data_IF_692005525924
#
_entry.id   IF_692005525924
#
_cell.length_a   1.000
_cell.length_b   1.000
_cell.length_c   1.000
_cell.angle_alpha   90.00
_cell.angle_beta   90.00
_cell.angle_gamma   90.00
#
_symmetry.space_group_name_H-M   'P 1'
#
loop_
_entity.id
_entity.type
_entity.pdbx_description
1 polymer ?
#
# COMPACT_ATOMS: atom_id res chain seq x y z
N UNK A 1 13.79 74.45 -17.84
CA UNK A 1 13.16 73.52 -17.48
C UNK A 1 13.24 71.91 -18.30
N UNK A 2 14.72 71.42 -17.27
CA UNK A 2 14.31 70.06 -17.66
C UNK A 2 14.09 68.65 -16.72
N UNK A 3 13.55 67.56 -17.43
CA UNK A 3 12.61 66.69 -16.52
C UNK A 3 13.92 65.64 -16.83
N UNK A 4 14.02 65.14 -15.74
CA UNK A 4 14.86 63.93 -15.16
C UNK A 4 13.89 62.93 -15.01
N UNK A 5 14.08 61.97 -16.28
CA UNK A 5 13.65 60.80 -16.49
C UNK A 5 14.26 59.75 -15.16
N UNK A 6 13.88 59.43 -14.25
CA UNK A 6 14.05 58.46 -12.95
C UNK A 6 14.23 57.20 -14.08
N UNK A 7 15.23 56.48 -13.58
CA UNK A 7 15.14 54.77 -14.16
C UNK A 7 15.28 54.23 -13.32
N UNK A 8 14.21 53.50 -12.51
CA UNK A 8 13.37 52.24 -11.94
C UNK A 8 14.31 51.15 -11.58
N UNK A 9 14.82 50.73 -10.70
CA UNK A 9 15.64 49.69 -10.74
C UNK A 9 15.16 48.41 -11.07
N UNK A 10 15.05 47.76 -11.82
CA UNK A 10 14.62 46.19 -11.88
C UNK A 10 14.57 45.28 -11.02
N UNK A 11 13.96 44.88 -10.19
CA UNK A 11 14.01 43.78 -9.27
C UNK A 11 14.24 42.66 -9.98
N UNK A 12 15.37 41.80 -9.81
CA UNK A 12 16.08 40.43 -10.28
C UNK A 12 15.35 39.71 -9.38
N UNK A 13 14.03 39.31 -10.01
CA UNK A 13 13.82 37.77 -9.17
C UNK A 13 14.70 37.08 -8.60
N UNK A 14 15.22 36.11 -7.66
CA UNK A 14 15.93 35.11 -7.43
C UNK A 14 15.49 33.93 -8.11
N UNK A 15 16.41 33.68 -9.28
CA UNK A 15 15.72 31.74 -10.19
C UNK A 15 15.46 31.36 -8.85
N UNK A 16 14.09 30.15 -9.02
CA UNK A 16 13.94 29.14 -8.05
C UNK A 16 15.21 28.41 -7.93
N UNK A 17 15.92 27.84 -7.18
CA UNK A 17 16.39 26.67 -7.31
C UNK A 17 16.29 25.78 -8.26
N UNK A 18 16.83 25.63 -8.91
CA UNK A 18 15.85 24.02 -9.67
C UNK A 18 16.30 23.10 -8.69
N UNK A 19 15.34 22.09 -7.99
CA UNK A 19 15.11 21.16 -7.45
C UNK A 19 16.18 19.93 -8.15
N UNK A 20 16.93 20.05 -7.98
CA UNK A 20 17.64 18.62 -8.09
C UNK A 20 16.78 17.51 -7.93
N UNK A 21 16.33 16.47 -8.87
CA UNK A 21 15.98 14.97 -8.69
C UNK A 21 16.61 14.39 -7.76
N UNK A 22 15.45 13.63 -6.99
CA UNK A 22 16.83 12.94 -6.24
C UNK A 22 17.55 11.53 -6.39
N UNK A 23 16.50 11.13 -8.08
CA UNK A 23 17.44 10.38 -8.03
C UNK A 23 18.75 10.93 -9.20
N UNK A 24 18.16 11.82 -9.85
CA UNK A 24 19.33 12.58 -11.04
C UNK A 24 20.68 12.03 -11.08
N UNK A 25 21.41 11.14 -11.81
CA UNK A 25 22.77 11.31 -11.84
C UNK A 25 22.90 12.12 -13.06
N UNK A 26 24.34 12.60 -12.80
CA UNK A 26 24.95 13.19 -14.18
C UNK A 26 25.71 12.31 -15.25
N UNK A 27 25.55 11.13 -14.91
CA UNK A 27 25.77 10.26 -15.63
C UNK A 27 25.25 10.11 -17.15
N UNK A 28 25.93 9.02 -17.80
CA UNK A 28 25.12 8.84 -19.05
C UNK A 28 24.01 7.81 -18.88
N UNK A 29 23.02 7.77 -19.16
CA UNK A 29 21.69 7.06 -19.34
C UNK A 29 22.05 5.91 -19.64
N UNK A 30 21.69 4.67 -18.56
CA UNK A 30 21.91 3.28 -19.25
C UNK A 30 21.11 3.54 -20.38
N UNK A 31 21.42 2.20 -21.32
CA UNK A 31 20.56 1.31 -21.83
C UNK A 31 18.90 1.06 -21.52
N UNK A 32 18.54 1.53 -22.83
CA UNK A 32 17.02 1.42 -22.74
C UNK A 32 16.49 0.53 -22.22
N UNK A 33 15.75 -0.40 -21.16
CA UNK A 33 15.33 -1.60 -21.20
C UNK A 33 13.53 -1.66 -21.18
N UNK A 34 12.60 -0.74 -21.54
CA UNK A 34 11.41 0.17 -22.32
C UNK A 34 10.75 0.38 -21.05
N UNK A 35 9.53 -0.21 -21.17
CA UNK A 35 8.26 0.24 -20.31
C UNK A 35 7.64 -0.74 -19.79
N UNK A 36 7.36 -0.41 -18.76
CA UNK A 36 6.75 -1.59 -17.56
C UNK A 36 5.06 -0.50 -16.97
N UNK A 37 4.28 -1.54 -17.33
CA UNK A 37 2.83 -0.67 -17.13
C UNK A 37 2.58 -1.42 -15.60
N UNK A 38 2.67 -0.59 -14.72
CA UNK A 38 2.37 -1.00 -12.96
C UNK A 38 1.18 -0.37 -12.68
N UNK A 39 0.15 -1.24 -12.35
CA UNK A 39 -0.98 -1.42 -11.98
C UNK A 39 -1.32 -1.05 -10.17
N UNK A 40 -1.77 -0.26 -9.49
CA UNK A 40 -1.81 -0.09 -8.12
C UNK A 40 -3.09 0.70 -8.04
N UNK A 41 -4.12 0.44 -6.51
CA UNK A 41 -4.82 0.98 -6.04
C UNK A 41 -4.50 2.36 -5.62
N UNK A 42 -5.08 3.81 -5.64
CA UNK A 42 -4.77 4.87 -5.16
C UNK A 42 -3.61 4.90 -3.59
N UNK A 43 -4.13 4.14 -2.47
CA UNK A 43 -3.41 3.93 -1.06
C UNK A 43 -2.01 3.51 -1.60
N UNK A 44 -1.69 2.45 -2.04
CA UNK A 44 -0.48 1.92 -2.68
C UNK A 44 0.59 2.89 -3.10
N UNK A 45 -0.31 3.11 -4.34
CA UNK A 45 0.69 4.18 -5.80
C UNK A 45 1.63 5.20 -5.09
N UNK A 46 1.48 5.84 -4.00
CA UNK A 46 2.35 7.31 -3.86
C UNK A 46 3.89 6.58 -3.96
N UNK A 47 4.31 5.79 -3.39
CA UNK A 47 5.89 5.50 -3.44
C UNK A 47 6.43 4.98 -5.00
N UNK A 48 5.74 4.51 -5.46
CA UNK A 48 6.36 4.08 -7.25
C UNK A 48 6.34 5.74 -7.68
N UNK A 49 5.19 5.79 -7.93
CA UNK A 49 4.62 7.63 -8.23
C UNK A 49 6.14 8.65 -7.92
N UNK A 50 6.08 8.64 -6.36
CA UNK A 50 7.12 9.50 -6.34
C UNK A 50 8.68 8.90 -6.97
N UNK A 51 8.87 7.67 -6.74
CA UNK A 51 10.04 7.90 -7.51
C UNK A 51 10.10 7.74 -9.13
N UNK A 52 8.75 7.55 -9.96
CA UNK A 52 8.74 8.18 -11.25
C UNK A 52 9.13 10.05 -11.22
N UNK A 53 8.37 10.16 -10.34
CA UNK A 53 8.52 12.17 -10.51
C UNK A 53 10.08 12.45 -10.09
N UNK A 54 10.70 11.52 -9.23
CA UNK A 54 12.08 11.77 -8.87
C UNK A 54 12.84 11.10 -9.93
N UNK A 55 12.96 10.42 -10.61
CA UNK A 55 13.48 10.09 -12.35
C UNK A 55 14.17 8.97 -12.01
N UNK A 56 14.02 8.14 -10.55
CA UNK A 56 14.53 7.03 -10.28
C UNK A 56 14.82 5.95 -10.98
N UNK A 57 13.39 5.85 -11.96
CA UNK A 57 13.48 4.69 -12.65
C UNK A 57 14.15 4.48 -14.35
N UNK A 58 14.31 6.14 -14.22
CA UNK A 58 14.90 6.78 -15.72
C UNK A 58 16.38 6.28 -15.66
N UNK A 59 17.01 6.16 -14.03
CA UNK A 59 18.46 6.70 -13.75
C UNK A 59 18.62 4.86 -14.29
N UNK A 60 18.18 3.97 -13.77
CA UNK A 60 18.18 2.23 -14.60
C UNK A 60 17.57 2.14 -15.59
N UNK A 61 17.21 3.16 -16.54
CA UNK A 61 16.85 2.47 -17.82
C UNK A 61 15.49 2.39 -18.08
N UNK A 62 14.72 2.54 -17.30
CA UNK A 62 13.28 2.15 -17.25
C UNK A 62 12.38 3.12 -17.57
N UNK A 63 11.20 3.14 -18.11
CA UNK A 63 9.90 3.78 -18.31
C UNK A 63 9.10 3.08 -17.60
N UNK A 64 8.68 3.27 -15.96
CA UNK A 64 7.56 3.19 -15.61
C UNK A 64 6.34 3.71 -15.48
N UNK A 65 5.34 3.30 -16.18
CA UNK A 65 3.70 3.82 -16.27
C UNK A 65 2.25 3.78 -15.77
N UNK A 66 2.11 4.41 -14.32
CA UNK A 66 1.10 4.07 -13.52
C UNK A 66 -0.43 4.14 -14.25
N UNK A 67 -0.77 2.95 -13.59
CA UNK A 67 -1.89 2.81 -14.13
C UNK A 67 -3.19 2.55 -12.65
N UNK A 68 -4.09 3.55 -12.31
CA UNK A 68 -4.65 3.59 -10.81
C UNK A 68 -6.18 2.74 -11.51
N UNK A 69 -6.46 1.45 -10.50
CA UNK A 69 -7.06 0.55 -10.62
C UNK A 69 -8.23 0.38 -9.51
N UNK A 70 -9.68 0.21 -9.75
CA UNK A 70 -10.28 0.66 -8.72
C UNK A 70 -10.35 -0.06 -7.42
N UNK A 71 -9.74 -1.34 -7.89
CA UNK A 71 -10.00 -2.30 -6.84
C UNK A 71 -8.73 -3.30 -6.87
N UNK A 72 -8.43 -4.53 -5.79
CA UNK A 72 -7.95 -5.41 -6.15
C UNK A 72 -8.17 -6.78 -7.29
N UNK A 73 -9.55 -7.08 -7.29
CA UNK A 73 -9.79 -7.57 -8.04
C UNK A 73 -9.59 -7.22 -9.41
N UNK A 74 -9.89 -6.14 -9.53
CA UNK A 74 -9.18 -5.36 -11.14
C UNK A 74 -8.05 -5.58 -11.54
N UNK A 75 -7.10 -5.28 -10.38
CA UNK A 75 -5.93 -5.36 -10.73
C UNK A 75 -5.42 -6.81 -10.85
N UNK A 76 -5.94 -7.54 -10.19
CA UNK A 76 -5.26 -8.92 -9.96
C UNK A 76 -5.90 -10.14 -11.55
N UNK A 77 -6.77 -9.54 -11.59
CA UNK A 77 -7.68 -9.60 -13.32
C UNK A 77 -6.31 -9.14 -14.14
N UNK A 78 -5.86 -7.96 -14.26
CA UNK A 78 -5.19 -7.66 -14.99
C UNK A 78 -3.68 -8.08 -15.06
N UNK A 79 -3.21 -8.06 -14.13
CA UNK A 79 -1.87 -9.06 -13.86
C UNK A 79 -1.99 -10.29 -14.46
N UNK A 80 -2.93 -11.29 -13.63
CA UNK A 80 -3.60 -12.50 -14.47
C UNK A 80 -3.49 -12.32 -16.17
N UNK A 81 -4.00 -11.61 -16.80
CA UNK A 81 -4.30 -11.34 -18.37
C UNK A 81 -3.08 -11.19 -18.96
N UNK A 82 -2.29 -10.78 -17.92
CA UNK A 82 -0.85 -9.85 -18.64
C UNK A 82 -1.08 -8.58 -19.18
N UNK A 83 -2.36 -7.70 -19.09
CA UNK A 83 -2.67 -6.07 -19.11
C UNK A 83 -1.89 -4.94 -18.27
N UNK A 84 -1.15 -5.69 -17.63
CA UNK A 84 -0.65 -5.11 -16.26
C UNK A 84 1.23 -6.20 -16.44
N UNK A 85 2.43 -5.16 -16.54
CA UNK A 85 3.62 -5.77 -15.71
C UNK A 85 3.67 -6.02 -14.44
N UNK A 86 3.21 -5.68 -13.73
CA UNK A 86 3.20 -4.66 -12.35
C UNK A 86 2.09 -4.77 -11.35
N UNK A 87 1.77 -5.57 -10.11
CA UNK A 87 0.48 -4.69 -9.52
C UNK A 87 0.75 -4.71 -8.31
N UNK A 88 0.96 -3.71 -7.69
CA UNK A 88 1.08 -3.65 -6.15
C UNK A 88 -0.08 -4.03 -5.32
N UNK A 89 0.18 -4.91 -4.46
CA UNK A 89 -0.41 -5.62 -3.30
C UNK A 89 -0.08 -6.79 -2.40
N UNK A 90 -0.41 -6.93 -1.38
CA UNK A 90 -0.39 -7.69 -0.33
C UNK A 90 0.15 -9.00 -0.78
N UNK A 91 1.37 -9.74 -0.37
CA UNK A 91 1.54 -11.26 -0.51
C UNK A 91 0.46 -11.83 -0.29
N UNK A 92 -0.45 -11.97 0.49
CA UNK A 92 -1.85 -12.50 0.90
C UNK A 92 -2.15 -13.21 -0.52
N UNK A 93 -3.12 -11.69 -1.31
CA UNK A 93 -3.72 -11.95 -2.08
C UNK A 93 -3.04 -12.57 -3.32
N UNK A 94 -1.60 -12.49 -3.45
CA UNK A 94 -1.11 -13.60 -4.60
C UNK A 94 -1.20 -14.59 -4.49
N UNK A 95 -0.84 -14.95 -2.95
CA UNK A 95 -1.15 -16.71 -2.69
C UNK A 95 -2.74 -17.19 -3.07
N UNK A 96 -3.59 -16.34 -2.62
CA UNK A 96 -4.76 -16.37 -2.86
C UNK A 96 -5.03 -16.65 -4.35
N UNK A 97 -4.48 -15.90 -5.20
CA UNK A 97 -4.69 -15.93 -6.41
C UNK A 97 -4.21 -17.45 -7.32
N UNK A 98 -2.92 -17.36 -6.37
CA UNK A 98 -1.95 -18.98 -7.24
C UNK A 98 -2.80 -20.14 -6.59
N UNK A 99 -3.48 -20.39 -5.11
CA UNK A 99 -4.88 -21.04 -5.16
C UNK A 99 -5.89 -21.11 -5.30
N UNK A 100 -6.51 -20.34 -6.36
CA UNK A 100 -7.54 -20.64 -6.78
C UNK A 100 -7.60 -20.43 -8.28
N UNK A 101 -6.43 -20.32 -8.87
CA UNK A 101 -6.50 -20.28 -10.32
C UNK A 101 -4.62 -20.75 -11.00
N UNK A 102 -4.91 -21.39 -12.03
CA UNK A 102 -3.02 -21.52 -12.60
C UNK A 102 -2.49 -20.40 -12.46
N UNK A 103 -2.06 -19.48 -11.84
CA UNK A 103 -1.34 -18.21 -11.85
C UNK A 103 0.08 -18.52 -11.22
N UNK A 104 0.82 -18.46 -12.00
CA UNK A 104 2.34 -18.37 -11.62
C UNK A 104 2.96 -16.98 -10.57
N UNK A 105 2.04 -16.62 -9.61
CA UNK A 105 2.86 -15.39 -9.55
C UNK A 105 4.04 -15.18 -8.57
N UNK A 106 4.58 -13.88 -8.99
CA UNK A 106 5.96 -13.78 -8.57
C UNK A 106 6.20 -12.18 -7.46
N UNK A 107 6.91 -12.44 -6.45
CA UNK A 107 6.82 -11.14 -5.96
C UNK A 107 8.60 -10.15 -6.40
N UNK A 108 8.03 -9.38 -7.16
CA UNK A 108 9.62 -8.74 -7.51
C UNK A 108 10.43 -7.78 -6.60
N UNK A 109 9.27 -7.22 -5.96
CA UNK A 109 10.50 -6.01 -4.88
C UNK A 109 9.23 -6.07 -4.02
N UNK A 110 9.88 -5.58 -2.45
CA UNK A 110 9.20 -4.87 -1.43
C UNK A 110 8.64 -3.91 -1.85
N UNK A 111 7.69 -3.31 -1.62
CA UNK A 111 7.32 -1.58 -0.89
C UNK A 111 7.81 -2.07 0.61
N UNK A 112 6.54 -1.81 1.87
CA UNK A 112 7.06 -1.61 2.53
C UNK A 112 7.06 -3.16 3.51
N UNK A 113 6.81 -2.63 5.19
CA UNK A 113 7.48 -4.00 5.85
C UNK A 113 7.29 -3.11 7.17
N UNK A 114 6.15 -4.60 7.96
CA UNK A 114 5.58 -3.96 9.19
C UNK A 114 7.09 -4.89 10.40
N UNK A 115 7.38 -4.04 11.13
CA UNK A 115 8.08 -4.49 12.39
C UNK A 115 7.61 -5.44 13.59
N UNK A 116 8.18 -6.07 14.29
CA UNK A 116 7.61 -6.51 15.33
C UNK A 116 7.04 -5.70 16.00
N UNK A 117 7.73 -5.04 16.58
CA UNK A 117 7.71 -3.85 17.58
C UNK A 117 6.52 -3.05 17.38
N UNK A 118 5.70 -2.90 15.83
CA UNK A 118 4.28 -2.32 15.33
C UNK A 118 3.51 -3.26 15.74
N UNK A 119 3.52 -4.31 15.03
CA UNK A 119 2.72 -5.36 15.64
C UNK A 119 2.44 -5.69 16.91
N UNK A 120 2.84 -5.73 17.98
CA UNK A 120 3.23 -6.09 19.22
C UNK A 120 2.49 -4.47 19.81
N UNK A 121 2.50 -4.00 19.37
CA UNK A 121 2.14 -2.21 19.69
C UNK A 121 0.76 -2.28 19.45
N UNK A 122 0.35 -2.37 18.12
CA UNK A 122 -1.05 -2.39 17.81
C UNK A 122 -2.03 -3.22 18.20
N UNK A 123 -1.30 -4.50 18.79
CA UNK A 123 -2.20 -5.63 19.75
C UNK A 123 -2.52 -4.99 21.31
N UNK A 124 -1.37 -4.60 21.57
CA UNK A 124 -1.52 -4.26 23.06
C UNK A 124 -2.40 -3.25 23.30
N UNK A 125 -2.18 -1.99 22.10
CA UNK A 125 -2.81 -0.65 22.23
C UNK A 125 -3.70 -0.50 20.73
N UNK A 126 -4.65 -1.18 20.76
CA UNK A 126 -5.31 -0.27 19.20
C UNK A 126 -5.85 0.35 19.29
N UNK A 127 -6.05 1.30 20.03
CA UNK A 127 -6.81 2.59 20.30
C UNK A 127 -5.41 3.80 20.48
N UNK A 128 -4.54 3.46 20.09
CA UNK A 128 -3.44 4.65 20.32
C UNK A 128 -3.53 5.53 19.74
N UNK A 129 -3.37 7.00 20.34
CA UNK A 129 -3.85 8.02 19.57
C UNK A 129 -3.03 9.10 18.96
N UNK A 130 -1.99 8.19 18.32
CA UNK A 130 -1.02 8.87 17.39
C UNK A 130 -1.33 8.27 16.14
N UNK A 131 -0.60 8.37 14.80
CA UNK A 131 -0.76 8.47 13.44
C UNK A 131 -0.90 6.14 13.31
N UNK A 132 -1.38 6.28 12.62
CA UNK A 132 -1.93 4.79 12.60
C UNK A 132 -0.20 3.82 12.52
N UNK A 133 -0.34 3.06 13.31
CA UNK A 133 0.86 2.14 13.13
C UNK A 133 1.10 0.88 12.49
N UNK A 134 -0.24 0.55 11.61
CA UNK A 134 -0.15 -0.35 10.44
C UNK A 134 -1.34 0.32 9.19
N UNK A 135 -0.99 0.00 8.13
CA UNK A 135 -1.86 0.93 6.88
C UNK A 135 -3.32 1.05 7.00
N UNK A 136 -3.99 -0.29 7.97
CA UNK A 136 -5.61 -0.52 8.00
C UNK A 136 -5.48 -0.75 9.34
N UNK A 137 -6.87 -0.04 9.63
CA UNK A 137 -7.35 -0.21 10.82
C UNK A 137 -8.76 -0.26 10.53
N UNK A 138 -9.61 -1.25 11.37
CA UNK A 138 -11.22 -1.07 11.66
C UNK A 138 -11.69 0.49 11.80
N UNK A 139 -12.71 0.47 11.52
CA UNK A 139 -13.14 1.37 11.99
C UNK A 139 -15.03 1.66 11.95
N UNK A 140 -15.68 2.91 13.07
CA UNK A 140 -16.78 2.88 13.05
C UNK A 140 -17.36 3.97 13.51
N UNK A 141 -18.36 4.27 13.19
CA UNK A 141 -18.79 5.82 13.94
C UNK A 141 -18.25 5.96 15.28
N UNK A 142 -18.80 7.61 15.16
CA UNK A 142 -18.28 7.89 16.88
C UNK A 142 -19.32 7.53 17.89
N UNK A 143 -20.60 7.56 17.15
CA UNK A 143 -21.52 6.82 18.33
C UNK A 143 -21.73 5.50 18.54
N UNK A 144 -20.61 4.38 17.56
CA UNK A 144 -21.46 3.09 17.82
C UNK A 144 -21.25 2.63 18.67
N UNK A 145 -22.09 1.57 19.08
CA UNK A 145 -21.85 0.19 20.31
C UNK A 145 -20.40 -0.43 19.77
N UNK A 146 -20.45 -0.68 18.72
CA UNK A 146 -19.39 -1.59 18.40
C UNK A 146 -17.66 -0.66 19.27
N UNK A 147 -16.80 -1.42 20.42
CA UNK A 147 -16.09 -0.75 21.07
C UNK A 147 -14.62 -2.19 21.55
N UNK A 148 -14.98 -2.84 20.73
CA UNK A 148 -14.43 -4.45 20.31
C UNK A 148 -14.38 -5.14 19.68
N UNK A 149 -13.65 -6.32 19.48
CA UNK A 149 -13.36 -7.05 18.40
C UNK A 149 -14.81 -8.28 18.51
N UNK A 150 -14.82 -8.41 19.98
CA UNK A 150 -16.01 -8.74 20.52
C UNK A 150 -17.84 -8.59 19.48
N UNK A 151 -17.57 -7.27 19.41
CA UNK A 151 -19.07 -6.44 19.38
C UNK A 151 -18.60 -6.40 17.32
N UNK A 152 -18.21 -7.30 17.31
CA UNK A 152 -18.26 -7.41 15.55
C UNK A 152 -19.31 -8.34 15.20
N UNK A 153 -19.57 -9.28 16.32
CA UNK A 153 -20.71 -10.49 15.78
C UNK A 153 -21.59 -9.66 15.07
N UNK A 154 -22.14 -10.12 14.03
CA UNK A 154 -23.34 -10.17 13.31
C UNK A 154 -23.58 -8.65 12.58
N UNK A 155 -22.34 -8.06 12.13
CA UNK A 155 -22.11 -6.79 12.06
C UNK A 155 -21.92 -7.04 10.66
N UNK A 156 -21.91 -6.29 9.82
CA UNK A 156 -21.11 -6.28 8.29
C UNK A 156 -20.19 -5.22 8.34
N UNK A 157 -19.29 -5.86 8.01
CA UNK A 157 -17.82 -4.90 7.47
C UNK A 157 -17.61 -4.46 5.88
N UNK A 158 -17.18 -3.23 5.78
CA UNK A 158 -16.33 -3.40 4.92
C UNK A 158 -14.96 -3.84 4.66
N UNK A 159 -14.88 -4.43 3.69
CA UNK A 159 -13.19 -4.49 3.62
C UNK A 159 -13.01 -4.34 2.13
N UNK A 160 -11.69 -4.31 1.82
CA UNK A 160 -10.91 -3.77 0.19
C UNK A 160 -11.42 -5.31 -0.81
N UNK A 161 -11.23 -6.59 -0.15
CA UNK A 161 -11.45 -8.03 -1.06
C UNK A 161 -11.70 -8.85 0.77
N UNK A 162 -12.49 -9.99 -0.40
CA UNK A 162 -12.82 -11.08 0.21
C UNK A 162 -11.92 -11.97 0.01
N UNK A 163 -11.53 -12.79 1.81
CA UNK A 163 -10.38 -13.87 1.89
C UNK A 163 -9.20 -12.82 1.98
N UNK A 164 -9.00 -12.00 1.69
CA UNK A 164 -7.76 -10.74 1.78
C UNK A 164 -7.42 -10.55 3.15
N UNK A 165 -5.79 -10.31 3.61
CA UNK A 165 -5.29 -10.25 4.74
C UNK A 165 -6.37 -9.44 5.78
N UNK A 166 -6.98 -8.35 5.61
CA UNK A 166 -7.79 -7.79 6.43
C UNK A 166 -9.02 -8.55 7.28
N UNK A 167 -9.72 -8.67 6.18
CA UNK A 167 -10.97 -10.23 6.65
C UNK A 167 -10.32 -11.15 7.69
N UNK A 168 -9.12 -11.56 7.33
CA UNK A 168 -8.32 -12.77 7.80
C UNK A 168 -8.05 -12.20 8.99
N UNK A 169 -7.30 -11.01 9.08
CA UNK A 169 -6.96 -10.36 10.73
C UNK A 169 -8.36 -10.23 11.08
N UNK A 170 -9.24 -10.01 10.90
CA UNK A 170 -10.81 -9.59 11.61
C UNK A 170 -11.00 -10.78 12.12
N UNK A 171 -11.40 -12.04 11.62
CA UNK A 171 -11.97 -13.13 11.73
C UNK A 171 -10.78 -14.14 13.34
N UNK A 172 -9.26 -13.72 13.17
CA UNK A 172 -8.21 -14.21 13.62
C UNK A 172 -8.44 -13.70 15.22
N UNK A 173 -8.69 -12.03 15.05
CA UNK A 173 -9.17 -11.09 15.87
C UNK A 173 -10.32 -11.71 17.10
N UNK A 174 -11.27 -11.68 16.56
CA UNK A 174 -12.75 -12.16 16.76
C UNK A 174 -12.41 -13.76 17.41
N UNK A 175 -11.80 -14.42 16.64
CA UNK A 175 -11.60 -15.92 17.01
C UNK A 175 -10.81 -15.94 18.88
N UNK A 176 -9.30 -15.06 18.71
CA UNK A 176 -8.83 -14.55 19.98
C UNK A 176 -9.22 -14.34 21.00
N UNK A 177 -10.63 -13.75 20.99
CA UNK A 177 -11.63 -13.06 21.78
C UNK A 177 -12.71 -13.91 22.38
N UNK A 178 -12.88 -15.33 21.41
CA UNK A 178 -13.56 -16.04 21.94
C UNK A 178 -15.48 -15.34 21.09
N UNK A 179 -14.84 -14.62 19.99
CA UNK A 179 -16.22 -13.99 19.38
C UNK A 179 -16.60 -15.04 18.28
N UNK A 180 -17.80 -14.66 18.54
CA UNK A 180 -18.90 -16.09 16.69
C UNK A 180 -18.75 -15.05 15.95
N UNK A 181 -17.61 -15.54 14.96
CA UNK A 181 -17.57 -15.09 13.31
C UNK A 181 -18.41 -15.02 12.22
N UNK A 182 -19.44 -16.35 12.80
CA UNK A 182 -20.16 -17.62 11.49
C UNK A 182 -21.19 -16.66 11.14
N UNK A 183 -21.55 -15.30 11.87
CA UNK A 183 -22.45 -14.17 10.96
C UNK A 183 -22.39 -13.18 10.76
N UNK A 184 -20.89 -12.66 10.77
CA UNK A 184 -20.30 -11.39 10.81
C UNK A 184 -20.29 -11.67 8.73
N UNK A 185 -20.72 -10.66 8.44
CA UNK A 185 -21.13 -10.22 6.82
C UNK A 185 -19.94 -9.35 6.68
N UNK A 186 -19.56 -9.40 5.06
CA UNK A 186 -18.62 -8.81 4.91
C UNK A 186 -18.94 -7.90 3.47
N UNK A 187 -18.59 -6.75 3.26
CA UNK A 187 -19.49 -6.49 2.03
C UNK A 187 -17.62 -5.65 1.03
N UNK A 188 -17.51 -6.11 -0.32
CA UNK A 188 -16.16 -5.74 -0.65
C UNK A 188 -16.35 -4.40 -1.00
N UNK A 189 -15.71 -3.32 -0.62
CA UNK A 189 -15.47 -1.43 -0.95
C UNK A 189 -14.05 -1.38 -1.16
N UNK A 190 -14.19 -0.50 -1.99
CA UNK A 190 -12.89 0.67 -2.31
C UNK A 190 -12.66 1.32 -1.48
N UNK A 191 -11.58 1.83 -1.04
CA UNK A 191 -11.13 3.08 -0.12
C UNK A 191 -11.69 4.19 0.06
N UNK A 192 -12.35 4.75 -1.23
CA UNK A 192 -13.15 6.00 -0.97
C UNK A 192 -14.54 5.40 -0.98
N UNK A 193 -14.94 4.27 -1.01
CA UNK A 193 -16.60 4.20 -0.65
C UNK A 193 -16.60 3.79 0.85
N UNK A 194 -15.86 3.40 1.51
CA UNK A 194 -16.11 2.95 2.91
C UNK A 194 -16.56 3.91 3.52
N UNK A 195 -16.31 5.35 3.88
CA UNK A 195 -16.37 6.18 4.40
C UNK A 195 -18.31 6.72 3.79
N UNK A 196 -18.60 6.78 3.23
CA UNK A 196 -19.64 7.07 2.48
C UNK A 196 -20.84 5.83 3.00
N UNK A 197 -20.38 4.66 2.86
CA UNK A 197 -21.34 3.36 2.95
C UNK A 197 -21.29 3.24 4.73
N UNK A 198 -20.64 3.82 5.51
CA UNK A 198 -20.08 3.55 6.69
C UNK A 198 -21.26 4.60 7.04
N UNK A 199 -21.37 5.66 7.00
CA UNK A 199 -22.34 6.90 7.14
C UNK A 199 -23.42 6.65 6.71
N UNK A 200 -24.26 6.13 5.87
CA UNK A 200 -25.25 5.72 5.16
C UNK A 200 -25.87 4.31 6.02
N UNK A 201 -25.14 3.61 6.87
CA UNK A 201 -25.29 2.38 7.48
C UNK A 201 -25.70 0.78 6.81
N UNK A 202 -24.97 1.14 5.37
CA UNK A 202 -24.64 0.06 4.64
C UNK A 202 -24.12 -1.18 4.93
N UNK A 203 -22.99 -0.72 6.25
CA UNK A 203 -22.08 -1.48 6.50
C UNK A 203 -22.01 -0.47 8.32
N UNK A 204 -21.77 -2.05 9.46
CA UNK A 204 -21.54 -0.99 10.83
C UNK A 204 -19.82 -0.59 11.09
N UNK A 205 -19.16 -1.68 9.91
CA UNK A 205 -17.94 -0.92 10.42
C UNK A 205 -17.04 -1.01 8.55
N UNK A 206 -15.53 -0.21 8.63
CA UNK A 206 -15.22 -0.37 7.56
C UNK A 206 -13.28 -0.86 7.71
N UNK A 207 -13.00 -1.08 6.83
CA UNK A 207 -10.97 -1.26 6.96
C UNK A 207 -10.50 -0.62 5.93
N UNK A 208 -10.53 1.19 5.65
CA UNK A 208 -9.51 1.41 5.11
C UNK A 208 -8.29 1.44 5.09
N UNK A 209 -7.69 1.73 3.88
CA UNK A 209 -6.04 2.11 4.32
C UNK A 209 -5.83 3.74 4.37
N UNK A 210 -5.09 4.20 5.31
CA UNK A 210 -4.44 5.37 4.82
C UNK A 210 -3.94 5.75 3.74
N UNK A 211 -4.03 6.87 3.35
CA UNK A 211 -4.71 8.15 3.82
C UNK A 211 -6.19 7.93 4.30
N UNK A 212 -6.58 7.12 3.25
CA UNK A 212 -8.22 7.76 3.91
C UNK A 212 -8.98 6.90 5.64
N UNK A 213 -8.14 6.16 5.94
CA UNK A 213 -8.39 5.60 7.38
C UNK A 213 -7.65 6.68 8.57
N UNK A 214 -6.95 7.23 8.10
CA UNK A 214 -6.40 9.06 9.01
C UNK A 214 -7.88 10.02 8.42
N UNK A 215 -8.14 10.31 7.30
CA UNK A 215 -8.73 10.97 6.93
C UNK A 215 -10.50 10.99 7.88
N UNK A 216 -10.86 9.77 7.89
CA UNK A 216 -12.06 8.95 8.46
C UNK A 216 -12.13 9.52 10.10
N UNK A 217 -10.68 8.99 10.77
CA UNK A 217 -10.24 9.59 12.09
C UNK A 217 -10.19 10.63 12.30
N UNK A 218 -9.95 11.80 11.70
CA UNK A 218 -10.24 13.27 11.94
C UNK A 218 -11.54 13.90 11.57
N UNK A 219 -12.53 12.67 10.46
CA UNK A 219 -13.87 13.29 10.68
C UNK A 219 -14.75 12.86 11.50
N UNK A 220 -14.32 12.07 12.59
CA UNK A 220 -14.62 11.65 14.05
C UNK A 220 -15.07 9.48 14.21
N UNK A 221 -14.90 9.11 12.62
CA UNK A 221 -14.83 7.85 13.17
C UNK A 221 -13.42 7.48 14.06
N UNK A 222 -14.45 6.28 14.87
CA UNK A 222 -13.32 5.82 15.99
C UNK A 222 -12.87 4.22 15.72
N UNK A 223 -11.05 4.56 15.89
CA UNK A 223 -11.09 2.89 15.63
C UNK A 223 -11.19 1.91 16.82
N UNK A 224 -11.36 0.53 16.58
CA UNK A 224 -11.48 -0.85 16.92
C UNK A 224 -10.32 -1.46 17.46
N UNK A 225 -9.51 -1.27 16.53
CA UNK A 225 -8.08 -2.35 16.09
C UNK A 225 -7.58 -2.55 14.84
N UNK A 226 -6.51 -2.93 14.80
CA UNK A 226 -5.41 -3.20 13.35
C UNK A 226 -5.63 -4.57 13.05
N UNK A 227 -6.30 -4.99 12.27
CA UNK A 227 -6.30 -6.61 11.83
C UNK A 227 -5.16 -7.00 11.29
N UNK A 228 -4.09 -6.43 10.46
CA UNK A 228 -3.47 -6.61 10.42
C UNK A 228 -2.42 -7.30 11.48
N UNK A 229 -2.66 -6.65 13.02
CA UNK A 229 -1.49 -7.43 13.80
C UNK A 229 -2.10 -8.39 13.97
N UNK A 230 -2.97 -9.33 13.65
CA UNK A 230 -3.57 -10.23 14.22
C UNK A 230 -3.30 -11.66 12.65
N UNK A 231 -3.23 -11.07 11.36
CA UNK A 231 -2.38 -11.58 10.16
C UNK A 231 -1.31 -11.53 9.77
N UNK A 232 -0.74 -10.53 10.30
CA UNK A 232 0.52 -10.34 9.39
C UNK A 232 2.09 -10.91 10.75
N UNK A 233 2.88 -10.85 9.90
CA UNK A 233 4.38 -11.55 10.89
C UNK A 233 5.31 -10.02 10.52
N UNK A 234 6.27 -10.13 11.40
CA UNK A 234 6.99 -9.27 10.65
C UNK A 234 7.72 -9.36 9.59
N UNK A 235 8.12 -8.50 8.78
CA UNK A 235 8.62 -8.87 7.55
C UNK A 235 7.17 -7.95 6.31
N UNK A 236 7.34 -8.39 5.14
CA UNK A 236 6.43 -7.74 3.83
C UNK A 236 5.17 -7.41 4.22
N UNK A 237 4.91 -6.35 4.14
CA UNK A 237 3.42 -5.54 3.74
C UNK A 237 2.49 -5.99 2.73
N UNK A 238 3.41 -4.98 2.02
CA UNK A 238 2.73 -4.82 0.42
C UNK A 238 4.26 -4.81 -0.14
N UNK A 239 3.97 -5.61 -1.88
CA UNK A 239 4.96 -5.63 -2.70
C UNK A 239 4.67 -5.65 -4.19
N UNK A 240 5.23 -5.50 -4.81
CA UNK A 240 5.35 -5.48 -6.44
C UNK A 240 5.12 -6.99 -6.69
N UNK A 241 4.11 -7.15 -7.36
CA UNK A 241 3.38 -8.59 -7.77
C UNK A 241 3.89 -8.61 -9.46
N UNK A 242 4.47 -9.33 -9.89
CA UNK A 242 3.91 -10.65 -12.23
C UNK A 242 3.40 -11.45 -11.53
N UNK A 243 4.12 -11.91 -12.86
CA UNK A 243 3.69 -13.31 -13.38
C UNK A 243 5.19 -14.18 -13.85
N UNK A 244 5.13 -15.03 -14.08
CA UNK A 244 6.63 -15.82 -14.08
C UNK A 244 6.87 -15.76 -15.93
N UNK A 245 5.69 -15.38 -16.24
CA UNK A 245 5.67 -14.92 -17.71
C UNK A 245 6.23 -14.11 -18.42
N UNK A 246 5.40 -13.25 -17.48
CA UNK A 246 6.17 -11.37 -17.91
C UNK A 246 7.72 -11.52 -17.37
N UNK A 247 8.02 -12.20 -15.68
CA UNK A 247 9.47 -11.89 -15.77
C UNK A 247 10.58 -12.98 -16.77
N UNK A 248 9.94 -13.46 -17.52
CA UNK A 248 10.78 -14.25 -18.22
C UNK A 248 11.10 -13.96 -19.59
N UNK A 249 9.76 -12.77 -19.84
CA UNK A 249 9.85 -12.30 -21.18
C UNK A 249 10.33 -10.69 -20.84
N UNK A 250 10.57 -9.97 -19.69
CA UNK A 250 10.95 -8.89 -19.11
C UNK A 250 12.33 -8.95 -18.29
N UNK A 251 12.95 -10.01 -18.54
CA UNK A 251 13.91 -10.33 -17.21
C UNK A 251 14.95 -9.04 -16.57
N UNK A 252 15.62 -8.54 -17.71
CA UNK A 252 16.23 -7.23 -17.07
C UNK A 252 15.69 -6.27 -16.80
N UNK A 253 14.50 -5.85 -17.07
CA UNK A 253 13.82 -4.78 -16.90
C UNK A 253 13.61 -5.00 -15.58
N UNK A 254 13.04 -6.26 -15.41
CA UNK A 254 12.30 -6.47 -13.29
C UNK A 254 13.61 -6.77 -12.60
N UNK A 255 14.72 -6.75 -13.24
CA UNK A 255 16.16 -6.39 -12.52
C UNK A 255 16.56 -5.40 -12.50
N UNK A 256 16.33 -3.88 -13.03
CA UNK A 256 16.47 -2.61 -13.17
C UNK A 256 15.53 -2.64 -12.04
N UNK A 257 14.17 -2.76 -12.10
CA UNK A 257 13.09 -2.50 -11.37
C UNK A 257 13.15 -2.41 -10.09
N UNK A 258 13.53 -3.69 -9.51
CA UNK A 258 13.81 -4.31 -8.14
C UNK A 258 15.02 -3.34 -7.81
N UNK A 259 16.37 -3.08 -8.24
CA UNK A 259 16.89 -2.45 -7.98
C UNK A 259 16.36 -0.89 -7.47
N UNK A 260 15.77 0.00 -8.91
CA UNK A 260 15.01 1.06 -8.52
C UNK A 260 14.28 1.26 -7.13
N UNK A 261 13.89 0.45 -7.01
CA UNK A 261 12.06 0.13 -5.87
C UNK A 261 13.39 -0.20 -4.67
N UNK A 262 14.49 -0.70 -4.10
CA UNK A 262 14.98 -0.65 -3.55
C UNK A 262 15.92 0.83 -2.75
N UNK A 263 16.26 1.48 -4.07
CA UNK A 263 16.79 3.00 -4.04
C UNK A 263 15.64 3.63 -3.47
N UNK A 264 14.36 3.79 -3.99
CA UNK A 264 13.27 4.46 -3.36
C UNK A 264 12.99 4.16 -2.55
N UNK A 265 13.02 3.25 -2.18
CA UNK A 265 12.74 2.87 -0.52
C UNK A 265 13.73 3.20 0.75
N UNK A 266 14.84 3.06 0.38
CA UNK A 266 15.88 3.76 1.09
C UNK A 266 15.36 5.32 1.17
N UNK A 267 15.59 6.05 -0.12
CA UNK A 267 15.16 7.47 -0.19
C UNK A 267 14.04 7.79 0.68
N UNK A 268 12.67 7.17 0.76
CA UNK A 268 11.41 7.14 1.41
C UNK A 268 11.95 7.03 2.49
N UNK A 269 12.46 6.41 3.61
CA UNK A 269 13.18 6.43 4.89
C UNK A 269 13.65 7.35 4.84
N UNK A 270 14.44 8.11 4.59
CA UNK A 270 15.10 9.86 4.53
C UNK A 270 14.60 10.96 5.36
N UNK A 271 14.30 11.44 6.65
CA UNK A 271 13.27 12.46 6.60
C UNK A 271 13.60 13.83 5.91
N UNK A 272 14.55 14.04 4.99
CA UNK A 272 14.75 14.81 4.29
C UNK A 272 13.29 14.76 2.91
N UNK A 273 13.03 13.43 2.41
CA UNK A 273 12.20 13.10 1.54
C UNK A 273 10.67 13.52 2.14
N UNK A 274 10.38 13.77 3.63
CA UNK A 274 9.21 13.36 4.11
C UNK A 274 7.73 14.31 3.68
N UNK A 275 8.65 15.69 3.47
CA UNK A 275 7.45 16.61 2.62
C UNK A 275 7.36 16.52 1.48
N UNK A 276 8.52 15.88 0.26
CA UNK A 276 8.18 15.55 -0.92
C UNK A 276 7.17 14.56 -1.30
N UNK A 277 7.43 13.74 -0.42
CA UNK A 277 6.44 11.94 -0.39
C UNK A 277 4.81 12.39 0.09
N UNK A 278 4.69 12.86 1.01
CA UNK A 278 3.65 13.63 1.63
C UNK A 278 2.50 14.91 0.66
N UNK A 279 3.16 15.49 -0.15
CA UNK A 279 2.77 16.11 -1.12
C UNK A 279 2.47 14.77 -2.77
N UNK A 280 2.98 13.71 -2.90
CA UNK A 280 3.29 13.18 -3.84
C UNK A 280 1.78 12.10 -3.51
N UNK A 281 1.84 11.91 -1.86
CA UNK A 281 0.71 11.16 -1.31
C UNK A 281 -0.73 11.60 -1.65
N UNK A 282 -0.69 13.63 -1.53
CA UNK A 282 -1.97 14.05 -1.66
C UNK A 282 -2.65 13.80 -3.09
N UNK A 283 -1.14 14.25 -3.48
CA UNK A 283 -1.82 14.26 -5.30
C UNK A 283 -2.49 12.96 -5.93
N UNK A 284 -1.79 11.61 -5.45
CA UNK A 284 -2.26 10.71 -5.87
C UNK A 284 -3.30 10.07 -5.27
N UNK A 285 -3.80 10.54 -4.17
CA UNK A 285 -4.86 10.00 -3.48
C UNK A 285 -6.20 10.81 -3.15
N UNK A 286 -5.58 12.42 -3.64
CA UNK A 286 -6.99 13.35 -3.21
C UNK A 286 -6.73 14.09 -1.59
N UNK A 287 -6.38 13.75 -1.16
CA UNK A 287 -6.10 13.52 0.65
C UNK A 287 -5.97 15.20 0.33
N UNK A 288 -6.41 15.96 1.56
CA UNK A 288 -6.02 17.26 1.88
C UNK A 288 -4.50 17.30 3.23
N UNK A 289 -3.61 18.24 2.60
CA UNK A 289 -2.82 18.63 3.61
C UNK A 289 -2.81 18.51 4.89
N UNK A 290 -4.02 18.50 5.45
CA UNK A 290 -3.98 18.25 7.05
C UNK A 290 -4.09 16.86 6.95
N UNK A 291 -4.71 16.05 6.64
CA UNK A 291 -4.70 14.58 6.21
C UNK A 291 -3.38 14.12 6.17
N UNK A 292 -2.52 14.82 5.38
CA UNK A 292 -1.59 13.89 4.91
C UNK A 292 -0.32 14.09 6.21
N UNK A 293 -0.44 15.35 6.60
CA UNK A 293 0.30 16.08 7.48
C UNK A 293 0.39 15.08 8.85
N UNK A 294 -0.98 14.15 9.06
CA UNK A 294 -0.83 13.25 10.11
C UNK A 294 -0.71 11.69 9.93
N UNK A 295 -0.27 11.58 8.72
CA UNK A 295 0.03 9.82 8.90
C UNK A 295 1.63 9.94 9.48
N UNK A 296 1.45 8.93 9.28
CA UNK A 296 2.96 7.63 10.05
C UNK A 296 2.59 7.17 8.68
N UNK A 297 4.06 7.56 7.71
CA UNK A 297 4.88 7.03 7.17
C UNK A 297 5.31 6.05 7.15
N UNK A 298 4.96 4.71 6.31
CA UNK A 298 5.25 3.37 6.75
C UNK A 298 6.58 2.84 6.56
N UNK A 299 7.73 2.23 7.98
CA UNK A 299 9.08 1.69 7.02
C UNK A 299 8.83 1.09 5.75
N UNK A 300 9.81 1.48 4.89
CA UNK A 300 10.13 1.33 3.36
C UNK A 300 11.02 -0.17 3.95
N UNK A 301 10.83 -1.33 2.88
CA UNK A 301 11.72 -2.22 2.72
C UNK A 301 12.84 -2.25 1.85
N UNK A 302 14.19 -2.35 2.05
CA UNK A 302 15.56 -1.45 2.13
C UNK A 302 16.18 -3.08 1.24
N UNK A 303 15.36 -4.17 1.78
CA UNK A 303 15.90 -5.73 1.53
C UNK A 303 15.00 -6.32 0.66
N UNK A 304 15.25 -7.17 -0.44
CA UNK A 304 14.53 -7.75 -0.94
C UNK A 304 13.72 -8.93 -0.11
N UNK A 305 12.54 -9.27 -0.13
CA UNK A 305 11.70 -9.89 0.21
C UNK A 305 12.35 -11.44 0.25
N UNK A 306 12.43 -11.72 1.28
CA UNK A 306 12.75 -13.89 2.16
C UNK A 306 11.46 -14.23 1.85
N UNK A 307 11.76 -15.64 1.38
CA UNK A 307 11.28 -17.06 1.82
C UNK A 307 10.56 -17.07 3.36
N UNK A 308 11.00 -16.75 4.03
CA UNK A 308 10.55 -17.07 5.51
C UNK A 308 9.35 -16.06 5.93
N UNK A 309 9.65 -14.76 5.34
CA UNK A 309 8.72 -13.15 5.20
C UNK A 309 7.10 -14.18 5.04
N UNK A 310 7.15 -15.00 3.94
CA UNK A 310 5.74 -15.30 3.41
C UNK A 310 5.50 -16.72 3.51
N UNK A 311 6.00 -18.02 3.70
CA UNK A 311 6.32 -19.14 4.24
C UNK A 311 4.99 -19.38 5.13
N UNK A 312 4.35 -18.42 5.83
CA UNK A 312 3.72 -18.57 6.45
C UNK A 312 1.72 -18.79 6.25
N UNK A 313 1.93 -17.79 4.96
CA UNK A 313 0.88 -17.38 4.61
C UNK A 313 -0.32 -18.22 4.14
N UNK A 314 0.08 -19.74 3.13
CA UNK A 314 -0.31 -20.30 2.81
C UNK A 314 -1.23 -21.10 4.29
N UNK A 315 -0.94 -21.37 4.63
CA UNK A 315 -0.86 -22.03 5.93
C UNK A 315 -2.09 -21.26 6.97
N UNK A 316 -2.14 -20.26 7.18
CA UNK A 316 -2.73 -18.91 7.53
C UNK A 316 -4.24 -18.73 6.63
N UNK A 317 -4.04 -18.33 5.75
CA UNK A 317 -5.49 -18.55 4.69
C UNK A 317 -5.97 -20.42 4.74
N UNK A 318 -5.31 -21.33 4.62
CA UNK A 318 -6.07 -22.55 5.26
C UNK A 318 -6.86 -22.33 6.18
N UNK A 319 -6.02 -21.62 7.76
CA UNK A 319 -6.88 -21.73 8.75
C UNK A 319 -7.86 -21.45 8.82
N UNK A 320 -8.06 -20.04 7.92
CA UNK A 320 -9.08 -19.65 7.44
C UNK A 320 -10.18 -20.16 6.78
N UNK A 321 -9.67 -21.11 6.02
CA UNK A 321 -10.48 -21.75 4.73
C UNK A 321 -11.26 -20.75 3.48
N UNK A 322 -9.91 -19.89 3.60
CA UNK A 322 -10.19 -19.15 2.27
C UNK A 322 -9.21 -20.31 0.99
N UNK A 323 -8.23 -20.84 1.82
CA UNK A 323 -8.12 -21.63 0.09
C UNK A 323 -8.03 -23.54 0.70
N UNK A 324 -8.24 -24.08 -0.04
CA UNK A 324 -8.44 -25.68 0.22
C UNK A 324 -7.30 -26.25 -0.28
N UNK A 325 -6.63 -25.89 -1.07
CA UNK A 325 -5.52 -26.27 -2.18
C UNK A 325 -3.87 -26.38 -1.13
N UNK A 326 -2.96 -26.88 -1.26
CA UNK A 326 -1.64 -26.51 -1.03
C UNK A 326 -0.67 -25.44 -2.12
N UNK A 327 -0.28 -24.59 -2.00
CA UNK A 327 0.11 -23.57 -2.95
C UNK A 327 2.07 -23.56 -2.54
N UNK A 328 2.65 -23.78 -3.43
CA UNK A 328 3.96 -24.10 -3.79
C UNK A 328 4.70 -22.80 -3.83
N UNK A 329 5.45 -22.18 -2.65
CA UNK A 329 5.90 -20.64 -2.81
C UNK A 329 7.58 -20.90 -3.37
N UNK A 330 7.86 -21.84 -3.87
CA UNK A 330 9.21 -21.99 -3.97
C UNK A 330 9.49 -21.29 -5.64
N UNK A 331 9.08 -20.24 -6.24
CA UNK A 331 9.09 -19.95 -7.31
C UNK A 331 8.80 -18.51 -7.24
N UNK A 332 7.59 -18.44 -5.86
CA UNK A 332 6.89 -16.96 -5.33
C UNK A 332 7.64 -15.80 -5.42
N UNK A 333 9.48 -16.07 -5.56
CA UNK A 333 9.96 -14.94 -5.25
C UNK A 333 11.20 -14.69 -6.41
N UNK A 334 11.08 -13.10 -6.81
CA UNK A 334 12.50 -12.73 -7.82
C UNK A 334 13.65 -12.53 -7.56
N UNK A 335 14.43 -13.44 -8.18
CA UNK A 335 15.84 -13.82 -7.68
C UNK A 335 16.71 -13.00 -8.42
#
# INVERSE_FOLDING_TARGET
MAILLGVAPFLTIPAQADSTLACSSNEKLPQDLGTLVLASIPANLPSAQWGIDQGCFQKYGLTVKPVVVASTQIGMAGLVSGSYDLFMNTPSNLVLFMANSNFDGVIVAPRHTYTAAEISRAQQDPLYPGALLLQTIVLVKKDSSIKSWKDLEKRKIGVKSFHGSDQGGILMAMRQVGADSSKTEFLALTDAQMGPAMERGDVDAVVPSDPFATQLILGGARPVGYPQAYFAKPGVAVAYLSSAKTINQKTSAMRAFQKAILEINHLLNQPTNDSSYRKTIASVTGSSDATVAKLHLPTMSEKNVSFSEIAYIPNRLKSLKFITTRVNLSTALFK
#
